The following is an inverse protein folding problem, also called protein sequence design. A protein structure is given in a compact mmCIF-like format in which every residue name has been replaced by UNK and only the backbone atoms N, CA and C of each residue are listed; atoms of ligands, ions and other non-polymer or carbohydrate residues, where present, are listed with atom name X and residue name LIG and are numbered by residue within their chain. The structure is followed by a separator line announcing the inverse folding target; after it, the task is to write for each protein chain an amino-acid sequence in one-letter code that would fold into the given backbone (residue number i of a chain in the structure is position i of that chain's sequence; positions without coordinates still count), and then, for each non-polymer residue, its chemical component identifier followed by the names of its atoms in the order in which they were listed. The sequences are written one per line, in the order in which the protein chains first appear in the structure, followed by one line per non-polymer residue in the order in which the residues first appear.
data_IF_949555997394
#
_entry.id   IF_949555997394
#
_cell.length_a   1.000
_cell.length_b   1.000
_cell.length_c   1.000
_cell.angle_alpha   90.00
_cell.angle_beta   90.00
_cell.angle_gamma   90.00
#
_symmetry.space_group_name_H-M   'P 1'
#
loop_
_entity.id
_entity.type
_entity.pdbx_description
1 polymer ?
#
# COMPACT_ATOMS: atom_id res chain seq x y z
N UNK A 1 -55.85 -41.03 -33.53
CA UNK A 1 -54.95 -39.75 -33.15
C UNK A 1 -54.42 -40.10 -31.84
N UNK A 2 -52.89 -40.45 -31.43
CA UNK A 2 -51.74 -40.60 -32.03
C UNK A 2 -51.03 -41.38 -31.67
N UNK A 3 -50.10 -42.01 -32.37
CA UNK A 3 -49.07 -42.80 -32.34
C UNK A 3 -48.02 -42.19 -31.09
N UNK A 4 -47.03 -42.62 -30.02
CA UNK A 4 -46.20 -42.28 -29.35
C UNK A 4 -45.44 -43.18 -29.94
N UNK A 5 -44.10 -43.68 -30.71
CA UNK A 5 -42.83 -44.20 -30.70
C UNK A 5 -41.85 -43.83 -30.00
N UNK A 6 -41.29 -44.50 -28.91
CA UNK A 6 -40.04 -44.70 -28.46
C UNK A 6 -38.82 -44.98 -29.35
N UNK A 7 -37.63 -44.12 -29.19
CA UNK A 7 -36.47 -44.68 -29.98
C UNK A 7 -35.98 -45.42 -29.18
N UNK A 8 -34.40 -46.32 -29.53
CA UNK A 8 -34.14 -47.02 -29.37
C UNK A 8 -32.63 -46.98 -28.81
N UNK A 9 -32.11 -46.89 -27.14
CA UNK A 9 -30.70 -46.33 -26.79
C UNK A 9 -29.83 -47.13 -27.68
N UNK A 10 -28.80 -46.69 -28.34
CA UNK A 10 -27.81 -46.90 -29.26
C UNK A 10 -26.24 -46.91 -27.76
N UNK A 11 -25.20 -47.93 -28.61
CA UNK A 11 -24.57 -48.86 -27.62
C UNK A 11 -23.35 -47.41 -27.04
N UNK A 12 -23.13 -47.54 -26.07
CA UNK A 12 -22.18 -47.03 -25.24
C UNK A 12 -20.70 -46.97 -26.03
N UNK A 13 -20.22 -46.24 -26.76
CA UNK A 13 -19.22 -46.12 -27.35
C UNK A 13 -17.69 -45.85 -25.76
N UNK A 14 -17.09 -46.62 -25.85
CA UNK A 14 -15.41 -46.66 -24.87
C UNK A 14 -14.66 -45.30 -25.65
N UNK A 15 -13.81 -44.66 -24.63
CA UNK A 15 -13.40 -43.84 -25.17
C UNK A 15 -12.00 -44.71 -25.54
N UNK A 16 -11.72 -44.36 -26.93
CA UNK A 16 -10.14 -44.98 -27.99
C UNK A 16 -8.67 -44.64 -26.79
N UNK A 17 -8.50 -46.50 -26.37
CA UNK A 17 -7.29 -45.52 -25.81
C UNK A 17 -6.11 -44.98 -26.51
N UNK A 18 -6.12 -44.27 -27.98
CA UNK A 18 -5.24 -43.73 -28.55
C UNK A 18 -5.91 -42.24 -28.28
N UNK A 19 -6.76 -41.82 -27.70
CA UNK A 19 -7.28 -40.48 -27.06
C UNK A 19 -6.34 -39.83 -26.10
N UNK A 20 -6.51 -41.11 -24.90
CA UNK A 20 -5.98 -41.28 -23.49
C UNK A 20 -4.71 -40.60 -24.11
N UNK A 21 -3.91 -41.29 -24.73
CA UNK A 21 -2.70 -41.47 -25.20
C UNK A 21 -1.83 -40.49 -25.64
N UNK A 22 -2.74 -39.66 -26.37
CA UNK A 22 -2.24 -38.26 -27.38
C UNK A 22 -3.20 -37.04 -26.49
N UNK A 23 -3.69 -37.16 -25.66
CA UNK A 23 -4.10 -36.27 -24.02
C UNK A 23 -3.06 -36.36 -23.28
N UNK A 24 -2.12 -38.07 -22.66
CA UNK A 24 -1.37 -37.83 -21.95
C UNK A 24 0.14 -37.21 -22.64
N UNK A 25 0.46 -37.39 -24.08
CA UNK A 25 1.52 -36.77 -24.57
C UNK A 25 1.61 -35.08 -24.39
N UNK A 26 0.14 -34.74 -24.89
CA UNK A 26 -0.07 -33.12 -24.96
C UNK A 26 -0.03 -32.69 -23.91
N UNK A 27 -0.48 -32.89 -22.50
CA UNK A 27 -0.33 -33.07 -21.17
C UNK A 27 1.59 -32.62 -20.90
N UNK A 28 1.89 -33.89 -21.06
CA UNK A 28 3.30 -33.76 -21.27
C UNK A 28 4.35 -32.46 -21.72
N UNK A 29 3.80 -32.61 -23.24
CA UNK A 29 4.15 -31.08 -23.82
C UNK A 29 3.95 -30.20 -23.46
N UNK A 30 2.92 -29.98 -22.90
CA UNK A 30 2.42 -28.35 -21.99
C UNK A 30 3.35 -28.45 -20.55
N UNK A 31 3.60 -29.16 -20.17
CA UNK A 31 4.64 -29.30 -18.98
C UNK A 31 5.90 -29.16 -18.76
N UNK A 32 6.36 -29.02 -20.42
CA UNK A 32 7.77 -29.17 -20.48
C UNK A 32 8.07 -27.40 -20.13
N UNK A 33 6.97 -26.83 -20.53
CA UNK A 33 7.47 -25.14 -21.17
C UNK A 33 7.44 -24.08 -20.29
N UNK A 34 7.36 -24.56 -18.73
CA UNK A 34 7.07 -23.05 -17.73
C UNK A 34 8.29 -23.69 -16.41
N UNK A 35 9.55 -23.17 -16.49
CA UNK A 35 10.21 -22.19 -15.86
C UNK A 35 11.01 -21.70 -16.88
N UNK A 36 11.12 -21.19 -16.89
CA UNK A 36 12.14 -19.95 -18.05
C UNK A 36 12.45 -18.86 -17.10
N UNK A 37 13.53 -19.16 -15.69
CA UNK A 37 13.99 -17.68 -15.20
C UNK A 37 15.54 -17.56 -14.95
N UNK A 38 15.57 -16.14 -15.37
CA UNK A 38 16.63 -15.27 -15.28
C UNK A 38 18.17 -15.93 -14.74
N UNK A 39 19.15 -15.87 -16.17
CA UNK A 39 20.36 -16.65 -16.04
C UNK A 39 21.31 -17.93 -16.72
N UNK A 40 20.56 -18.42 -18.18
CA UNK A 40 20.58 -19.23 -18.36
C UNK A 40 22.05 -19.18 -19.49
N UNK A 41 22.05 -18.50 -19.90
CA UNK A 41 23.68 -17.84 -20.85
C UNK A 41 24.79 -17.75 -19.59
N UNK A 42 24.69 -16.99 -18.17
CA UNK A 42 25.67 -17.16 -17.18
C UNK A 42 25.89 -18.62 -17.01
N UNK A 43 25.27 -19.47 -17.04
CA UNK A 43 25.47 -21.03 -16.89
C UNK A 43 26.62 -21.47 -17.28
N UNK A 44 26.93 -20.73 -19.03
CA UNK A 44 27.37 -21.13 -20.44
C UNK A 44 29.14 -20.66 -19.90
N UNK A 45 29.44 -20.22 -18.88
CA UNK A 45 30.51 -19.06 -18.63
C UNK A 45 31.25 -19.97 -17.46
N UNK A 46 32.55 -20.14 -17.64
CA UNK A 46 33.34 -20.65 -16.07
C UNK A 46 33.45 -19.55 -15.19
N UNK A 47 33.83 -19.94 -13.99
CA UNK A 47 34.02 -18.58 -13.03
C UNK A 47 35.25 -18.07 -13.91
N UNK A 48 36.01 -16.77 -13.41
CA UNK A 48 35.51 -15.87 -12.45
C UNK A 48 34.03 -14.99 -13.13
N UNK A 49 34.19 -15.07 -15.04
CA UNK A 49 33.18 -14.63 -15.63
C UNK A 49 31.74 -15.43 -15.15
N UNK A 50 30.89 -16.16 -14.93
CA UNK A 50 30.29 -16.68 -14.58
C UNK A 50 29.47 -15.42 -13.57
N UNK A 51 30.50 -15.50 -12.30
CA UNK A 51 29.87 -14.54 -11.43
C UNK A 51 30.17 -12.79 -12.14
N UNK A 52 30.31 -12.80 -12.76
CA UNK A 52 30.43 -11.38 -13.35
C UNK A 52 29.57 -11.29 -14.31
N UNK A 53 29.07 -12.43 -14.87
CA UNK A 53 27.99 -12.64 -15.74
C UNK A 53 26.22 -12.28 -14.29
N UNK A 54 26.33 -12.64 -13.40
CA UNK A 54 25.02 -12.90 -12.45
C UNK A 54 25.02 -11.50 -11.78
N UNK A 55 26.26 -10.49 -12.03
CA UNK A 55 25.83 -9.40 -11.17
C UNK A 55 25.33 -8.17 -12.76
N UNK A 56 25.03 -8.56 -13.35
CA UNK A 56 24.70 -7.63 -14.60
C UNK A 56 23.02 -8.00 -14.68
N UNK A 57 22.21 -7.19 -14.33
CA UNK A 57 20.74 -7.15 -14.16
C UNK A 57 20.32 -7.19 -15.62
N UNK A 58 19.38 -8.18 -16.37
CA UNK A 58 18.63 -8.07 -17.88
C UNK A 58 17.86 -6.98 -18.26
N UNK A 59 17.55 -6.35 -17.28
CA UNK A 59 17.12 -4.70 -17.44
C UNK A 59 18.10 -4.19 -17.63
N UNK A 60 19.50 -4.09 -16.83
CA UNK A 60 20.80 -3.28 -17.71
C UNK A 60 21.04 -3.06 -18.64
N UNK A 61 20.67 -4.26 -19.17
CA UNK A 61 21.36 -4.49 -20.53
C UNK A 61 20.88 -3.72 -22.03
N UNK A 62 19.80 -3.43 -21.49
CA UNK A 62 19.48 -2.06 -22.78
C UNK A 62 19.37 -1.08 -22.46
N UNK A 63 19.61 -0.91 -21.02
CA UNK A 63 19.40 0.61 -20.49
C UNK A 63 20.57 1.91 -20.78
N UNK A 64 20.65 2.39 -20.49
CA UNK A 64 21.97 3.88 -20.50
C UNK A 64 23.16 3.17 -20.36
N UNK A 65 22.95 2.45 -19.45
CA UNK A 65 24.75 1.60 -18.44
C UNK A 65 24.83 -0.09 -19.28
N UNK A 66 23.98 0.16 -20.59
CA UNK A 66 24.29 -1.35 -21.41
C UNK A 66 26.15 -1.71 -21.53
N UNK A 67 26.17 0.04 -22.17
CA UNK A 67 27.60 -0.43 -22.77
C UNK A 67 29.13 -0.72 -21.45
N UNK A 68 28.26 0.04 -20.15
CA UNK A 68 29.21 0.08 -19.32
C UNK A 68 29.35 -1.59 -18.65
N UNK A 69 28.21 -2.25 -18.78
CA UNK A 69 28.07 -3.51 -18.49
C UNK A 69 28.94 -4.06 -19.10
N UNK A 70 28.35 -4.26 -20.59
CA UNK A 70 28.79 -4.87 -21.91
C UNK A 70 30.68 -4.76 -22.07
N UNK A 71 30.87 -3.89 -21.66
CA UNK A 71 32.82 -3.79 -21.61
C UNK A 71 33.14 -4.14 -19.78
N UNK A 72 32.70 -4.50 -18.83
CA UNK A 72 32.86 -4.78 -17.83
C UNK A 72 33.01 -6.91 -17.80
N UNK A 73 32.28 -7.00 -18.53
CA UNK A 73 32.01 -8.44 -19.14
C UNK A 73 32.83 -9.06 -19.91
N UNK A 74 33.04 -7.69 -20.73
CA UNK A 74 34.45 -8.75 -22.52
C UNK A 74 35.63 -8.29 -21.39
N UNK A 75 36.19 -7.68 -20.42
CA UNK A 75 37.06 -7.90 -19.39
C UNK A 75 37.29 -8.60 -18.68
N UNK A 76 36.23 -9.22 -18.30
CA UNK A 76 36.57 -10.73 -17.29
C UNK A 76 35.96 -11.64 -18.16
N UNK A 77 35.37 -12.01 -19.35
CA UNK A 77 34.94 -13.15 -19.75
C UNK A 77 35.70 -13.82 -21.55
N UNK A 78 36.45 -14.55 -21.30
CA UNK A 78 37.25 -14.94 -22.73
C UNK A 78 36.57 -14.60 -23.99
N UNK A 79 36.81 -13.96 -24.76
CA UNK A 79 36.07 -14.01 -26.35
C UNK A 79 35.91 -15.69 -26.79
N UNK A 80 36.97 -16.23 -26.34
CA UNK A 80 36.62 -17.42 -27.00
C UNK A 80 35.37 -18.61 -26.41
N UNK A 81 34.31 -17.88 -25.60
CA UNK A 81 33.48 -18.56 -24.99
C UNK A 81 32.15 -18.09 -25.88
N UNK A 82 32.41 -18.88 -27.45
CA UNK A 82 31.48 -18.58 -28.16
C UNK A 82 29.71 -19.34 -28.10
N UNK A 83 29.76 -20.11 -27.14
CA UNK A 83 28.35 -20.75 -26.88
C UNK A 83 27.16 -19.60 -25.92
N UNK A 84 28.61 -19.17 -25.02
CA UNK A 84 27.92 -17.50 -24.09
C UNK A 84 27.61 -16.16 -24.91
N UNK A 85 28.58 -15.87 -25.52
CA UNK A 85 28.51 -14.64 -26.39
C UNK A 85 27.17 -14.88 -27.01
N UNK A 86 27.16 -15.65 -28.19
CA UNK A 86 25.93 -16.37 -28.69
C UNK A 86 24.72 -15.97 -28.14
N UNK A 87 24.81 -16.60 -26.91
CA UNK A 87 23.30 -16.70 -26.20
C UNK A 87 23.19 -14.98 -25.51
N UNK A 88 24.10 -14.57 -25.01
CA UNK A 88 24.13 -13.15 -24.71
C UNK A 88 23.68 -12.03 -25.60
N UNK A 89 24.43 -12.39 -26.92
CA UNK A 89 24.11 -11.72 -28.41
C UNK A 89 22.33 -11.59 -28.45
N UNK A 90 21.87 -13.31 -28.34
CA UNK A 90 20.34 -12.87 -28.72
C UNK A 90 19.44 -12.47 -27.56
N UNK A 91 19.80 -12.97 -26.37
CA UNK A 91 19.49 -11.93 -25.10
C UNK A 91 19.27 -10.14 -25.59
N UNK A 92 20.56 -10.03 -25.94
CA UNK A 92 20.45 -8.50 -25.90
C UNK A 92 19.56 -7.81 -27.32
N UNK A 93 19.09 -8.80 -27.93
CA UNK A 93 18.52 -8.65 -29.51
C UNK A 93 16.89 -8.68 -29.19
N UNK A 94 16.32 -9.08 -28.10
CA UNK A 94 15.32 -8.95 -27.54
C UNK A 94 14.95 -8.15 -26.80
N UNK A 95 16.15 -7.60 -25.70
CA UNK A 95 15.96 -6.30 -24.95
C UNK A 95 16.12 -5.70 -25.83
N UNK A 96 16.84 -5.18 -27.09
CA UNK A 96 16.68 -3.96 -27.74
C UNK A 96 15.54 -3.82 -28.46
N UNK A 97 14.49 -4.78 -28.99
CA UNK A 97 13.53 -5.14 -29.44
C UNK A 97 12.36 -4.54 -28.28
N UNK A 98 12.58 -4.58 -27.54
CA UNK A 98 11.81 -4.08 -26.41
C UNK A 98 12.30 -2.92 -25.67
N UNK A 99 13.48 -2.23 -26.28
CA UNK A 99 13.75 -1.02 -25.79
C UNK A 99 12.84 0.03 -25.88
N UNK A 100 11.85 0.16 -27.04
CA UNK A 100 10.71 1.25 -26.98
C UNK A 100 9.48 1.29 -26.03
N UNK A 101 9.82 -0.08 -25.12
CA UNK A 101 8.62 0.07 -24.37
C UNK A 101 8.96 0.73 -22.98
N UNK A 102 7.43 1.23 -22.70
CA UNK A 102 7.52 2.67 -22.11
C UNK A 102 7.67 1.93 -20.26
N UNK A 103 7.20 0.39 -20.19
CA UNK A 103 7.29 0.07 -18.99
C UNK A 103 8.85 -0.76 -18.83
N UNK A 104 9.93 -0.32 -19.47
CA UNK A 104 10.89 -0.89 -19.48
C UNK A 104 11.91 -0.31 -18.11
N UNK A 105 11.60 0.70 -17.75
CA UNK A 105 12.54 1.08 -16.22
C UNK A 105 11.84 0.84 -15.12
N UNK A 106 10.80 0.02 -15.21
CA UNK A 106 10.03 -0.62 -14.09
C UNK A 106 10.18 -1.96 -13.81
N UNK A 107 11.26 -2.71 -14.83
CA UNK A 107 11.61 -3.65 -14.70
C UNK A 107 12.62 -4.26 -13.56
N UNK A 108 13.32 -2.40 -12.71
CA UNK A 108 14.33 -2.91 -11.87
C UNK A 108 13.16 -3.02 -10.62
N UNK A 109 12.11 -2.74 -10.68
CA UNK A 109 10.67 -3.49 -9.29
C UNK A 109 10.88 -4.57 -9.49
N UNK A 110 10.70 -5.05 -10.71
CA UNK A 110 10.33 -6.78 -10.68
C UNK A 110 11.15 -7.62 -9.59
N UNK A 111 10.38 -8.18 -8.64
CA UNK A 111 11.04 -9.66 -8.12
C UNK A 111 11.17 -10.85 -8.73
N UNK A 112 12.46 -11.33 -8.94
CA UNK A 112 12.79 -12.18 -9.37
C UNK A 112 12.41 -14.04 -8.92
N UNK A 113 11.20 -14.68 -9.10
CA UNK A 113 10.99 -15.69 -8.64
C UNK A 113 11.51 -16.79 -7.25
N UNK A 114 12.81 -16.64 -7.20
CA UNK A 114 13.31 -17.78 -5.89
C UNK A 114 15.14 -16.48 -5.90
N UNK A 115 14.92 -15.91 -4.60
CA UNK A 115 15.65 -15.59 -3.68
C UNK A 115 15.43 -16.31 -2.58
N UNK A 116 15.87 -17.43 -1.65
CA UNK A 116 16.14 -18.06 -0.50
C UNK A 116 16.35 -17.07 0.68
N UNK A 117 14.96 -16.02 0.86
CA UNK A 117 15.47 -15.52 2.23
C UNK A 117 14.91 -14.44 2.69
N UNK A 118 13.95 -13.93 1.76
CA UNK A 118 13.46 -12.26 1.40
C UNK A 118 12.04 -12.68 2.06
N UNK A 119 11.86 -11.43 3.04
CA UNK A 119 10.23 -11.04 3.63
C UNK A 119 9.32 -10.91 2.48
N UNK A 120 8.10 -11.23 2.60
CA UNK A 120 6.42 -11.32 1.32
C UNK A 120 6.88 -10.36 0.53
N UNK A 121 6.81 -10.52 -0.74
CA UNK A 121 6.56 -10.45 -1.69
C UNK A 121 5.54 -9.20 -2.41
N UNK A 122 4.95 -8.95 -1.39
CA UNK A 122 3.76 -8.26 -2.21
C UNK A 122 3.48 -7.06 -2.56
N UNK A 123 4.52 -6.23 -1.55
CA UNK A 123 4.63 -4.73 -1.58
C UNK A 123 5.81 -4.24 -3.12
N UNK A 124 6.60 -5.60 -3.40
CA UNK A 124 7.32 -4.89 -4.92
C UNK A 124 6.66 -5.09 -5.74
N UNK A 125 5.58 -6.21 -5.73
CA UNK A 125 4.91 -6.37 -6.84
C UNK A 125 3.84 -4.97 -7.20
N UNK A 126 3.31 -4.39 -5.95
CA UNK A 126 2.18 -3.53 -5.94
C UNK A 126 3.31 -1.57 -6.62
N UNK A 127 4.71 -1.93 -6.78
CA UNK A 127 5.31 -0.86 -6.80
C UNK A 127 5.79 -1.06 -8.24
N UNK A 128 6.14 -2.10 -8.51
CA UNK A 128 5.99 -2.68 -10.25
C UNK A 128 4.93 -2.75 -10.91
N UNK A 129 3.94 -3.05 -10.34
CA UNK A 129 2.17 -2.84 -11.19
C UNK A 129 1.96 -0.94 -10.81
N UNK A 130 2.59 -0.19 -9.82
CA UNK A 130 2.19 1.11 -10.03
C UNK A 130 3.17 1.92 -10.71
N UNK A 131 4.06 1.40 -11.14
CA UNK A 131 5.14 1.86 -12.03
C UNK A 131 4.99 2.02 -13.45
N UNK A 132 4.04 0.44 -13.80
CA UNK A 132 4.01 0.19 -15.58
C UNK A 132 2.70 1.04 -15.57
N UNK A 133 1.49 1.14 -14.81
CA UNK A 133 0.34 2.22 -14.62
C UNK A 133 0.81 3.78 -14.80
N UNK A 134 1.94 4.30 -13.91
CA UNK A 134 2.21 5.33 -14.34
C UNK A 134 2.83 5.48 -15.65
N UNK A 135 3.69 4.43 -16.23
CA UNK A 135 4.27 4.99 -17.24
C UNK A 135 3.32 4.51 -18.46
N UNK A 136 2.34 4.17 -18.37
CA UNK A 136 1.37 3.72 -19.54
C UNK A 136 0.88 5.40 -19.78
N UNK A 137 0.52 5.91 -18.79
CA UNK A 137 -0.28 6.74 -18.85
C UNK A 137 0.58 8.35 -18.94
N UNK A 138 1.83 7.92 -19.01
CA UNK A 138 2.97 8.29 -19.34
C UNK A 138 3.33 8.54 -21.06
N UNK A 139 3.09 7.40 -20.96
CA UNK A 139 3.73 6.94 -22.63
C UNK A 139 2.15 7.83 -23.80
N UNK A 140 1.01 7.78 -22.84
CA UNK A 140 -0.22 8.59 -23.72
C UNK A 140 0.14 10.10 -23.42
N UNK A 141 0.16 10.39 -22.45
CA UNK A 141 0.46 11.92 -22.14
C UNK A 141 2.09 12.84 -23.23
N UNK A 142 3.22 11.89 -22.92
CA UNK A 142 4.17 12.31 -23.81
C UNK A 142 4.20 12.45 -25.41
N UNK A 143 3.71 11.57 -25.72
CA UNK A 143 3.37 11.06 -27.03
C UNK A 143 3.12 11.92 -27.84
N UNK A 144 2.36 13.14 -27.75
CA UNK A 144 1.86 13.68 -28.34
C UNK A 144 1.94 15.05 -28.81
N UNK A 145 3.55 15.25 -28.00
CA UNK A 145 4.77 16.31 -28.55
C UNK A 145 5.57 16.02 -29.47
N UNK A 146 5.55 16.75 -30.29
CA UNK A 146 6.91 16.45 -31.36
C UNK A 146 8.52 17.36 -30.94
N UNK A 147 8.55 17.71 -29.65
CA UNK A 147 9.87 18.42 -29.17
C UNK A 147 10.25 17.09 -28.29
N UNK A 148 11.35 16.84 -28.88
CA UNK A 148 12.58 15.79 -28.34
C UNK A 148 12.47 15.75 -26.56
N UNK A 149 12.71 17.37 -26.45
CA UNK A 149 13.27 17.78 -25.03
C UNK A 149 12.28 17.78 -24.11
N UNK A 150 10.84 18.49 -24.67
CA UNK A 150 9.36 17.52 -23.95
C UNK A 150 9.18 16.80 -23.96
N UNK A 151 9.04 15.64 -24.91
CA UNK A 151 8.74 14.68 -24.68
C UNK A 151 9.72 13.91 -23.26
N UNK A 152 11.15 13.84 -23.36
CA UNK A 152 12.04 13.53 -22.63
C UNK A 152 12.08 13.64 -20.67
N UNK A 153 11.75 15.23 -21.08
CA UNK A 153 11.54 15.97 -19.52
C UNK A 153 9.65 14.97 -18.99
N UNK A 154 8.77 14.91 -20.15
CA UNK A 154 8.25 14.44 -19.38
C UNK A 154 8.00 12.75 -18.86
N UNK A 155 8.49 11.67 -19.70
CA UNK A 155 8.63 10.78 -19.32
C UNK A 155 9.47 10.59 -18.40
N UNK A 156 10.49 11.20 -17.90
CA UNK A 156 11.29 11.67 -16.76
C UNK A 156 10.11 12.00 -15.34
N UNK A 157 9.46 12.50 -15.83
CA UNK A 157 8.26 12.87 -14.89
C UNK A 157 7.56 11.60 -14.29
N UNK A 158 6.74 10.77 -15.08
CA UNK A 158 6.12 9.60 -15.18
C UNK A 158 6.88 8.49 -14.45
N UNK A 159 8.37 8.87 -14.89
CA UNK A 159 8.98 7.04 -14.50
C UNK A 159 9.79 7.52 -12.94
N UNK A 160 9.42 9.07 -12.33
CA UNK A 160 10.18 9.27 -10.85
C UNK A 160 8.73 8.94 -10.03
N UNK A 161 9.34 8.15 -8.82
CA UNK A 161 8.65 7.73 -7.45
C UNK A 161 8.03 9.44 -7.32
N UNK A 162 8.66 10.29 -7.34
CA UNK A 162 8.12 11.59 -6.49
C UNK A 162 9.14 12.38 -7.60
N UNK A 163 8.32 13.84 -8.65
CA UNK A 163 9.29 14.59 -9.47
C UNK A 163 9.82 15.45 -8.79
N UNK A 164 11.22 16.01 -8.61
CA UNK A 164 11.76 16.88 -7.73
C UNK A 164 11.62 17.98 -8.34
N UNK A 165 11.79 19.15 -7.58
CA UNK A 165 11.80 20.79 -8.00
C UNK A 165 12.40 20.52 -9.60
N UNK A 166 13.55 20.55 -9.86
CA UNK A 166 14.42 20.55 -10.82
C UNK A 166 13.67 20.28 -12.00
N UNK A 167 13.22 18.47 -12.15
CA UNK A 167 12.25 18.06 -12.42
C UNK A 167 11.40 18.84 -13.10
N UNK A 168 10.36 19.46 -12.58
CA UNK A 168 8.90 20.05 -12.53
C UNK A 168 9.37 21.57 -13.00
N UNK A 169 10.27 22.04 -12.90
CA UNK A 169 11.23 23.26 -13.40
C UNK A 169 11.59 22.71 -15.12
N UNK A 170 12.23 21.72 -15.28
CA UNK A 170 12.67 21.29 -16.54
C UNK A 170 11.10 21.16 -17.63
N UNK A 171 10.38 20.43 -17.12
CA UNK A 171 8.87 20.33 -17.90
C UNK A 171 8.24 21.36 -18.43
N UNK A 172 8.40 22.49 -16.66
CA UNK A 172 7.61 23.33 -17.24
C UNK A 172 8.52 24.17 -18.59
N UNK A 173 9.79 24.32 -18.18
CA UNK A 173 10.70 25.14 -19.39
C UNK A 173 10.69 24.42 -20.80
N UNK A 174 10.85 22.83 -20.99
CA UNK A 174 10.88 22.65 -21.84
C UNK A 174 9.74 22.01 -22.67
N UNK A 175 8.45 22.21 -22.35
CA UNK A 175 6.70 21.92 -22.82
C UNK A 175 6.50 23.24 -22.72
N UNK A 176 6.65 24.31 -22.41
CA UNK A 176 6.00 25.47 -22.42
C UNK A 176 5.06 25.76 -23.39
N UNK A 177 5.85 25.63 -24.83
CA UNK A 177 4.58 25.40 -26.05
C UNK A 177 3.56 24.84 -26.01
N UNK A 178 3.40 23.09 -25.24
CA UNK A 178 3.47 22.11 -25.28
C UNK A 178 1.63 21.94 -24.03
N UNK A 179 1.00 23.20 -24.00
CA UNK A 179 0.21 23.42 -23.09
C UNK A 179 -0.78 21.43 -22.44
N UNK A 180 -0.69 21.03 -23.38
CA UNK A 180 -1.51 19.72 -23.55
C UNK A 180 -0.89 18.83 -22.37
N UNK A 181 0.91 18.29 -23.13
CA UNK A 181 1.58 17.43 -21.72
C UNK A 181 1.46 18.41 -20.23
N UNK A 182 1.93 19.86 -20.25
CA UNK A 182 1.73 20.29 -18.75
C UNK A 182 0.33 20.10 -18.51
N UNK A 183 -0.65 20.03 -18.85
CA UNK A 183 -2.23 20.08 -18.27
C UNK A 183 -1.93 18.33 -17.69
N UNK A 184 -1.72 17.49 -18.97
CA UNK A 184 -1.79 15.93 -18.70
C UNK A 184 -0.77 15.48 -17.16
N UNK A 185 0.45 16.30 -17.16
CA UNK A 185 1.55 15.86 -16.44
C UNK A 185 0.83 16.60 -14.52
N UNK A 186 -0.36 17.41 -15.04
CA UNK A 186 -0.10 18.38 -13.55
C UNK A 186 -0.72 17.40 -12.74
N UNK A 187 -1.56 16.41 -12.63
CA UNK A 187 -1.39 15.72 -11.21
C UNK A 187 -0.60 15.15 -10.57
N UNK A 188 1.12 14.82 -11.31
CA UNK A 188 2.04 14.47 -10.74
C UNK A 188 3.25 15.59 -10.33
N UNK A 189 2.76 16.92 -10.70
CA UNK A 189 3.61 17.76 -10.74
C UNK A 189 3.05 19.12 -9.68
N UNK A 190 1.64 18.87 -9.79
CA UNK A 190 1.29 19.40 -8.32
C UNK A 190 1.59 19.90 -7.15
N UNK A 191 1.92 20.95 -7.13
CA UNK A 191 2.32 21.36 -5.73
C UNK A 191 1.68 21.90 -4.57
N UNK A 192 1.59 21.73 -3.19
CA UNK A 192 1.38 22.56 -2.51
C UNK A 192 1.79 23.13 -1.81
N UNK A 193 0.77 24.69 -1.25
CA UNK A 193 1.60 25.57 -0.89
C UNK A 193 2.10 25.15 0.83
N UNK A 194 2.95 25.36 1.13
CA UNK A 194 3.65 25.09 2.77
C UNK A 194 2.23 25.20 3.44
N UNK A 195 1.92 25.17 4.78
CA UNK A 195 0.90 26.30 5.40
C UNK A 195 2.12 26.50 6.48
N UNK A 196 2.44 28.26 6.81
CA UNK A 196 3.03 28.81 7.60
C UNK A 196 4.42 28.33 8.20
N UNK A 197 5.19 27.97 6.84
CA UNK A 197 6.55 27.89 6.97
C UNK A 197 7.34 28.96 7.80
N UNK A 198 6.76 30.10 8.05
CA UNK A 198 7.58 31.34 8.54
C UNK A 198 7.40 31.15 10.32
N UNK A 199 6.51 30.24 10.97
CA UNK A 199 6.74 29.59 12.40
C UNK A 199 7.58 29.30 12.53
N UNK A 200 8.68 28.61 11.86
CA UNK A 200 10.05 28.05 12.09
C UNK A 200 11.05 28.53 11.95
N UNK A 201 11.14 29.71 11.32
CA UNK A 201 11.81 30.66 11.30
C UNK A 201 13.18 30.77 12.28
N UNK A 202 12.86 30.88 13.58
CA UNK A 202 13.56 30.62 14.99
C UNK A 202 14.61 29.30 14.80
N UNK A 203 14.10 28.39 14.00
CA UNK A 203 15.26 26.95 13.97
C UNK A 203 16.45 27.62 12.85
N UNK A 204 16.35 28.46 12.12
CA UNK A 204 17.29 28.78 11.56
C UNK A 204 18.47 29.53 11.76
N UNK A 205 18.36 29.98 13.46
CA UNK A 205 19.17 30.33 13.97
C UNK A 205 20.23 29.50 14.49
N UNK A 206 20.15 28.29 14.83
CA UNK A 206 20.60 27.51 15.25
C UNK A 206 21.64 26.74 14.61
N UNK A 207 21.39 26.75 13.21
CA UNK A 207 22.91 27.06 11.83
C UNK A 207 24.20 27.62 12.81
N UNK A 208 25.27 27.24 12.78
CA UNK A 208 26.67 27.58 12.79
C UNK A 208 27.50 28.38 11.57
N UNK A 209 26.14 28.10 10.38
CA UNK A 209 26.63 28.42 9.05
C UNK A 209 26.20 29.38 8.40
N UNK A 210 26.69 30.71 8.71
CA UNK A 210 25.77 31.82 8.32
C UNK A 210 25.06 31.81 6.86
N UNK A 211 25.64 31.18 5.54
CA UNK A 211 24.77 31.28 4.34
C UNK A 211 23.68 29.89 4.23
N UNK A 212 23.78 29.09 5.16
CA UNK A 212 22.33 28.40 5.66
C UNK A 212 21.65 29.37 6.32
N UNK A 213 22.54 30.13 7.18
CA UNK A 213 21.08 30.96 8.45
C UNK A 213 20.65 31.93 7.12
N UNK A 214 21.11 32.17 6.30
CA UNK A 214 19.74 33.12 5.58
C UNK A 214 19.19 32.45 4.53
N UNK A 215 19.74 31.38 3.85
CA UNK A 215 19.13 30.43 2.49
C UNK A 215 18.18 29.92 3.21
N UNK A 216 18.18 29.54 5.09
CA UNK A 216 16.77 28.65 6.05
C UNK A 216 16.00 30.24 6.03
N UNK A 217 15.89 31.19 6.30
CA UNK A 217 15.46 32.30 6.33
C UNK A 217 14.28 32.56 4.62
N UNK A 218 15.68 32.45 4.23
CA UNK A 218 14.25 33.01 2.81
C UNK A 218 13.81 31.90 2.11
N UNK A 219 13.89 30.46 2.52
CA UNK A 219 13.29 29.27 1.89
C UNK A 219 11.99 29.49 2.81
N UNK A 220 12.19 29.74 4.26
CA UNK A 220 10.98 29.54 4.98
C UNK A 220 9.93 30.49 4.86
N UNK A 221 10.35 32.08 4.55
CA UNK A 221 9.55 32.92 4.10
C UNK A 221 9.44 33.09 2.38
N UNK A 222 9.98 32.19 2.13
CA UNK A 222 8.75 32.06 0.46
C UNK A 222 8.09 30.79 0.54
N UNK A 223 7.14 31.35 -0.50
CA UNK A 223 5.73 30.84 -0.53
C UNK A 223 5.59 29.24 -1.28
N UNK A 224 7.22 29.15 -1.14
CA UNK A 224 7.13 27.90 -1.59
C UNK A 224 6.72 26.34 -1.14
N UNK A 225 6.27 25.83 -2.00
CA UNK A 225 5.71 23.99 -1.59
C UNK A 225 6.39 23.48 -0.57
N UNK A 226 5.51 22.57 0.46
CA UNK A 226 6.35 21.69 1.81
C UNK A 226 7.52 20.73 1.01
N UNK A 227 7.36 20.31 -0.48
CA UNK A 227 8.24 19.42 -0.82
C UNK A 227 9.43 19.88 -1.53
N UNK A 228 9.15 21.29 -1.92
CA UNK A 228 10.50 22.00 -2.36
C UNK A 228 11.13 22.51 -1.09
N UNK A 229 10.58 22.72 -0.39
CA UNK A 229 11.04 23.37 1.13
C UNK A 229 12.42 22.46 1.93
N UNK A 230 12.24 21.43 1.80
CA UNK A 230 13.35 20.33 2.18
C UNK A 230 14.17 20.39 1.32
N UNK A 231 14.00 20.03 0.17
CA UNK A 231 14.52 19.85 -1.00
C UNK A 231 15.92 21.23 -1.24
N UNK A 232 14.61 22.74 -0.98
CA UNK A 232 15.77 23.66 -0.58
C UNK A 232 16.72 23.62 0.60
N UNK A 233 16.42 23.38 1.15
CA UNK A 233 16.85 23.14 3.07
C UNK A 233 18.18 22.07 2.27
N UNK A 234 18.23 21.60 2.34
CA UNK A 234 19.08 19.96 1.87
C UNK A 234 19.73 20.61 0.83
N UNK A 235 19.75 21.50 -0.14
CA UNK A 235 20.60 22.47 -1.33
C UNK A 235 21.47 23.77 -0.05
N UNK A 236 20.98 24.12 0.77
CA UNK A 236 21.49 25.18 1.20
C UNK A 236 22.52 24.70 2.69
N UNK A 237 21.60 23.88 3.34
CA UNK A 237 22.01 23.46 4.76
C UNK A 237 22.43 21.99 5.14
N UNK A 238 23.05 21.69 3.66
CA UNK A 238 23.22 20.15 3.54
C UNK A 238 22.61 19.16 4.60
N UNK A 239 22.51 17.78 3.90
CA UNK A 239 21.32 16.38 4.09
C UNK A 239 20.91 16.91 5.35
N UNK A 240 19.89 15.87 5.56
CA UNK A 240 18.94 15.70 6.55
C UNK A 240 19.91 14.98 7.91
N UNK A 241 20.01 15.79 8.38
CA UNK A 241 21.12 15.25 9.89
C UNK A 241 20.98 15.82 11.07
N UNK A 242 19.70 14.87 12.48
CA UNK A 242 19.97 15.13 13.64
C UNK A 242 21.14 15.86 14.55
N UNK A 243 22.12 16.00 14.30
CA UNK A 243 23.21 16.59 14.83
C UNK A 243 23.04 17.49 14.85
N UNK A 244 22.69 18.51 13.06
CA UNK A 244 22.30 19.82 12.85
C UNK A 244 21.30 20.62 13.53
N UNK A 245 21.82 21.86 14.38
CA UNK A 245 21.04 22.73 15.68
C UNK A 245 19.73 23.21 14.24
N UNK A 246 19.67 22.57 13.10
CA UNK A 246 18.56 23.52 12.42
C UNK A 246 17.41 22.48 11.75
N UNK A 247 18.11 21.40 11.64
CA UNK A 247 17.49 19.92 11.43
C UNK A 247 16.50 19.32 12.84
N UNK A 248 17.60 19.13 13.73
CA UNK A 248 17.38 18.90 15.16
C UNK A 248 15.77 20.08 15.45
N UNK A 249 16.14 21.17 15.34
CA UNK A 249 14.89 22.57 16.00
C UNK A 249 13.88 21.92 15.18
N UNK A 250 14.02 22.28 13.93
CA UNK A 250 12.65 21.45 12.85
C UNK A 250 12.17 20.43 13.29
N UNK A 251 13.00 19.49 13.31
CA UNK A 251 11.93 18.38 13.98
C UNK A 251 11.30 18.35 15.94
N UNK A 252 12.17 18.88 16.54
CA UNK A 252 11.87 18.83 17.78
C UNK A 252 10.62 20.08 18.41
N UNK A 253 10.48 21.09 17.47
CA UNK A 253 8.90 21.68 17.36
C UNK A 253 8.07 21.02 17.09
N UNK A 254 8.32 19.80 16.11
CA UNK A 254 7.55 18.75 15.62
C UNK A 254 6.47 18.59 17.05
N UNK A 255 7.20 18.35 18.31
CA UNK A 255 6.41 17.90 19.26
C UNK A 255 6.00 18.73 19.69
N UNK A 256 6.60 19.64 20.32
CA UNK A 256 5.98 20.88 21.16
C UNK A 256 4.83 21.32 21.18
N UNK A 257 4.36 21.22 19.43
CA UNK A 257 3.12 21.53 19.06
C UNK A 257 2.20 20.50 19.02
N UNK A 258 2.77 19.31 19.73
CA UNK A 258 1.78 18.03 19.85
C UNK A 258 1.46 18.24 21.24
N UNK A 259 2.42 18.28 21.95
CA UNK A 259 2.03 19.01 23.78
C UNK A 259 1.17 19.73 23.97
N UNK A 260 1.07 20.53 23.39
CA UNK A 260 0.08 22.02 23.83
C UNK A 260 -1.42 21.35 23.41
N UNK A 261 -1.78 20.53 22.28
CA UNK A 261 -3.15 20.11 21.93
C UNK A 261 -3.07 18.40 22.42
N UNK A 262 -2.78 17.56 23.36
CA UNK A 262 -3.20 16.36 23.62
C UNK A 262 -2.55 15.98 24.77
N UNK A 263 -3.01 16.04 25.80
CA UNK A 263 -3.57 15.51 27.39
C UNK A 263 -3.41 13.98 26.50
N UNK A 264 -2.95 13.51 26.32
CA UNK A 264 -2.91 11.76 25.85
C UNK A 264 -2.14 11.13 25.22
N UNK A 265 -1.13 10.69 25.46
CA UNK A 265 0.31 10.16 24.96
C UNK A 265 0.13 9.09 23.73
N UNK A 266 -0.12 9.78 22.76
CA UNK A 266 -0.23 9.17 21.30
C UNK A 266 0.83 9.45 20.67
N UNK A 267 2.06 8.62 20.11
CA UNK A 267 2.58 8.77 18.86
C UNK A 267 2.28 8.50 17.29
N UNK A 268 1.73 9.96 17.24
CA UNK A 268 1.37 10.50 16.22
C UNK A 268 2.81 9.92 15.15
N UNK A 269 2.70 9.21 13.86
CA UNK A 269 3.32 8.73 13.49
C UNK A 269 3.52 9.76 12.18
N UNK A 270 4.47 10.76 11.49
CA UNK A 270 4.97 11.70 11.27
C UNK A 270 3.82 11.98 9.87
N UNK A 271 3.27 11.07 9.34
CA UNK A 271 1.93 11.61 8.28
C UNK A 271 0.69 11.98 9.22
N UNK A 272 0.60 12.07 10.64
CA UNK A 272 -0.57 12.89 11.25
C UNK A 272 -0.60 14.28 10.98
N UNK A 273 0.58 14.70 10.41
CA UNK A 273 0.94 16.61 10.12
C UNK A 273 1.15 16.79 8.96
N UNK A 274 0.13 15.91 8.13
CA UNK A 274 -0.33 16.75 6.68
C UNK A 274 -2.05 16.77 6.18
N UNK A 275 -2.55 16.21 7.78
CA UNK A 275 -4.04 16.16 7.71
C UNK A 275 -4.31 15.05 6.97
N UNK A 276 -3.23 13.86 6.55
CA UNK A 276 -3.65 12.87 5.67
C UNK A 276 -3.35 11.67 6.60
N UNK A 277 -3.93 10.51 7.17
CA UNK A 277 -3.75 9.18 7.57
C UNK A 277 -3.69 8.40 6.40
N UNK A 278 -2.23 8.47 5.95
CA UNK A 278 -1.49 7.79 5.11
C UNK A 278 -1.55 6.44 5.29
N UNK A 279 -2.02 5.70 6.63
CA UNK A 279 -1.91 4.32 6.34
C UNK A 279 -3.59 4.21 6.46
N UNK A 280 -4.82 4.93 6.80
CA UNK A 280 -6.13 4.93 6.39
C UNK A 280 -6.33 5.13 4.55
N UNK A 281 -5.44 6.47 4.42
CA UNK A 281 -5.74 5.91 2.77
C UNK A 281 -5.04 5.19 1.88
N UNK A 282 -3.74 4.59 2.95
CA UNK A 282 -3.91 3.05 1.83
C UNK A 282 -4.88 2.09 2.23
N UNK A 283 -5.58 2.08 3.44
CA UNK A 283 -7.13 1.30 3.56
C UNK A 283 -8.17 1.45 2.52
N UNK A 284 -7.87 2.54 2.23
CA UNK A 284 -9.29 3.00 1.23
C UNK A 284 -9.01 2.48 -0.28
N UNK A 285 -8.00 1.62 -0.35
CA UNK A 285 -7.36 1.18 -1.59
C UNK A 285 -8.29 -0.26 -1.43
N UNK A 286 -8.91 -0.76 -0.32
CA UNK A 286 -9.24 -2.03 0.28
C UNK A 286 -11.11 -2.04 -0.40
N UNK A 287 -11.18 -1.01 -0.60
CA UNK A 287 -12.63 -0.92 -0.89
C UNK A 287 -13.27 -1.69 -1.93
N UNK A 288 -14.28 -2.30 -1.54
CA UNK A 288 -15.25 -3.13 -2.89
C UNK A 288 -15.59 -2.26 -3.82
N UNK A 289 -16.43 -1.04 -3.62
CA UNK A 289 -17.16 -0.22 -4.48
C UNK A 289 -15.95 0.84 -4.45
N UNK A 290 -16.20 1.44 -6.13
CA UNK A 290 -15.05 2.91 -6.14
C UNK A 290 -15.74 4.02 -5.58
N UNK A 291 -16.77 3.85 -5.64
CA UNK A 291 -17.85 5.07 -4.78
C UNK A 291 -17.05 5.26 -3.39
N UNK A 292 -17.07 4.29 -2.60
CA UNK A 292 -16.97 3.94 -1.16
C UNK A 292 -14.92 4.32 -0.95
N UNK A 293 -14.55 3.53 -2.22
CA UNK A 293 -12.87 3.94 -2.17
C UNK A 293 -12.93 5.44 -2.11
N UNK A 294 -13.91 6.59 -2.79
CA UNK A 294 -13.54 7.91 -3.32
C UNK A 294 -14.64 8.48 -2.01
N UNK A 295 -14.70 8.18 -1.58
CA UNK A 295 -15.64 8.80 -0.37
C UNK A 295 -14.27 8.65 1.32
N UNK A 296 -13.72 7.57 1.04
CA UNK A 296 -12.96 6.99 1.68
C UNK A 296 -11.93 8.19 1.32
N UNK A 297 -10.92 8.20 0.59
CA UNK A 297 -9.82 9.33 0.44
C UNK A 297 -10.41 10.51 1.25
N UNK A 298 -11.59 11.39 0.03
CA UNK A 298 -12.32 12.45 0.56
C UNK A 298 -12.01 12.55 2.09
N UNK A 299 -12.48 11.41 2.75
CA UNK A 299 -12.84 11.59 4.20
C UNK A 299 -11.34 11.76 5.40
N UNK A 300 -10.13 10.94 4.54
CA UNK A 300 -9.03 10.72 5.26
C UNK A 300 -8.57 11.88 4.44
N UNK A 301 -8.35 12.49 3.28
CA UNK A 301 -7.78 13.98 2.97
C UNK A 301 -8.14 15.09 3.90
N UNK A 302 -7.76 16.21 3.22
CA UNK A 302 -7.88 17.40 3.94
C UNK A 302 -9.41 18.18 4.49
N UNK A 303 -10.14 17.40 4.15
CA UNK A 303 -11.89 17.59 4.74
C UNK A 303 -11.72 16.51 5.94
N UNK A 304 -12.00 16.72 6.74
CA UNK A 304 -12.54 16.26 8.07
C UNK A 304 -13.89 16.55 8.64
N UNK A 305 -15.19 15.79 8.51
CA UNK A 305 -16.15 16.40 9.05
C UNK A 305 -17.31 15.57 8.11
N UNK A 306 -18.45 16.67 7.27
CA UNK A 306 -19.18 16.26 6.82
C UNK A 306 -18.81 14.78 5.19
N UNK A 307 -17.78 14.29 5.22
CA UNK A 307 -17.51 13.41 3.98
C UNK A 307 -16.82 12.36 4.89
N UNK A 308 -16.57 11.85 6.35
CA UNK A 308 -16.50 10.86 7.37
C UNK A 308 -17.98 10.54 7.51
N UNK A 309 -18.90 11.31 7.78
CA UNK A 309 -20.35 10.89 7.85
C UNK A 309 -20.98 10.07 6.72
N UNK A 310 -20.38 10.63 5.82
CA UNK A 310 -21.29 10.06 4.37
C UNK A 310 -20.31 8.48 4.12
N UNK A 311 -18.96 8.84 4.72
CA UNK A 311 -18.56 7.58 4.53
C UNK A 311 -19.18 6.21 5.21
N UNK A 312 -19.06 6.92 6.64
CA UNK A 312 -19.68 5.92 8.37
C UNK A 312 -20.79 5.55 7.45
N UNK A 313 -21.91 6.10 7.02
CA UNK A 313 -23.16 6.02 6.71
C UNK A 313 -23.34 4.86 5.45
N UNK A 314 -23.17 5.77 4.14
CA UNK A 314 -23.10 5.41 3.22
C UNK A 314 -22.69 3.86 3.10
N UNK A 315 -21.15 3.71 3.57
CA UNK A 315 -20.20 2.54 3.03
C UNK A 315 -19.54 1.59 4.00
N UNK A 316 -19.32 2.19 5.79
CA UNK A 316 -18.88 1.14 6.77
C UNK A 316 -20.16 0.34 7.30
N UNK A 317 -21.07 0.67 7.02
CA UNK A 317 -22.26 0.46 7.53
C UNK A 317 -22.56 -0.74 6.37
N UNK A 318 -22.28 -1.08 5.17
CA UNK A 318 -22.20 -1.85 4.50
C UNK A 318 -20.98 -3.38 4.30
N UNK A 319 -21.60 -4.56 4.53
CA UNK A 319 -20.99 -5.54 5.06
C UNK A 319 -19.93 -6.02 3.66
N UNK A 320 -20.52 -5.40 2.39
CA UNK A 320 -19.54 -5.57 1.46
C UNK A 320 -18.52 -4.73 0.89
N UNK A 321 -18.01 -3.08 2.20
CA UNK A 321 -16.81 -2.49 2.56
C UNK A 321 -16.26 -3.69 3.66
N UNK A 322 -16.69 -5.07 3.93
CA UNK A 322 -15.74 -4.69 5.47
C UNK A 322 -14.00 -5.83 5.07
N UNK A 323 -13.57 -5.23 4.28
CA UNK A 323 -12.20 -5.17 3.75
C UNK A 323 -11.49 -3.75 4.17
N UNK A 324 -12.78 -3.06 3.58
CA UNK A 324 -12.03 -1.28 3.81
C UNK A 324 -12.10 -0.94 5.38
N UNK A 325 -13.58 -1.17 5.98
CA UNK A 325 -13.52 -1.36 7.32
C UNK A 325 -12.46 -1.89 8.06
N UNK A 326 -12.41 -3.26 7.84
CA UNK A 326 -11.03 -4.24 8.57
C UNK A 326 -9.94 -3.50 8.82
N UNK A 327 -9.15 -3.05 7.27
CA UNK A 327 -8.12 -2.08 7.20
C UNK A 327 -7.94 -0.68 8.05
N UNK A 328 -9.10 -0.17 7.52
CA UNK A 328 -9.31 1.35 8.36
C UNK A 328 -8.66 1.06 9.94
N UNK A 329 -9.94 0.22 10.69
CA UNK A 329 -9.40 -0.17 12.19
C UNK A 329 -8.44 -0.46 12.68
N UNK A 330 -7.80 -1.38 11.38
CA UNK A 330 -6.33 -2.12 11.68
C UNK A 330 -5.64 -0.81 12.03
N UNK A 331 -5.35 0.41 10.63
CA UNK A 331 -4.48 1.31 10.77
C UNK A 331 -4.70 2.59 11.67
N UNK A 332 -5.77 2.34 12.96
CA UNK A 332 -5.30 3.54 13.89
C UNK A 332 -5.27 3.18 14.96
N UNK A 333 -4.81 1.87 15.49
CA UNK A 333 -3.92 1.76 16.37
C UNK A 333 -3.18 0.30 16.80
N UNK A 334 -1.70 0.25 16.66
CA UNK A 334 -1.67 -0.60 16.41
C UNK A 334 -1.41 -1.66 18.02
N UNK A 335 -1.14 -3.12 17.83
CA UNK A 335 -1.73 -4.13 18.30
C UNK A 335 -0.69 -4.43 19.79
N UNK A 336 -1.39 -4.30 20.52
CA UNK A 336 -0.31 -4.77 21.84
C UNK A 336 -0.08 -6.47 22.19
N UNK A 337 0.56 -6.78 22.72
CA UNK A 337 0.58 -8.08 22.95
C UNK A 337 -0.27 -8.39 24.27
N UNK A 338 -0.81 -9.04 24.81
CA UNK A 338 -1.59 -9.31 26.10
C UNK A 338 -2.38 -8.00 26.71
N UNK A 339 -3.67 -8.18 26.85
CA UNK A 339 -3.86 -7.66 28.29
C UNK A 339 -3.30 -7.80 30.02
N UNK A 340 -3.22 -7.27 30.76
CA UNK A 340 -3.27 -7.29 32.25
C UNK A 340 -3.50 -6.20 32.85
N UNK A 341 -4.01 -6.79 34.06
CA UNK A 341 -4.62 -5.96 35.24
C UNK A 341 -6.02 -5.23 35.32
N UNK A 342 -6.95 -5.70 34.22
CA UNK A 342 -8.44 -6.30 33.56
C UNK A 342 -9.06 -6.59 34.52
N UNK A 343 -9.71 -5.79 35.04
CA UNK A 343 -11.02 -6.32 36.80
C UNK A 343 -12.30 -7.00 36.43
N UNK A 344 -12.53 -6.18 35.06
CA UNK A 344 -13.96 -6.91 34.61
C UNK A 344 -13.74 -7.78 33.34
N UNK A 345 -13.34 -7.47 32.58
CA UNK A 345 -12.69 -8.32 31.08
C UNK A 345 -11.05 -9.73 31.56
N UNK A 346 -11.20 -10.09 32.63
CA UNK A 346 -10.44 -11.03 33.29
C UNK A 346 -9.92 -12.36 32.46
N UNK A 347 -11.06 -12.81 31.42
CA UNK A 347 -10.81 -13.60 31.05
C UNK A 347 -9.82 -13.54 29.80
N UNK A 348 -9.43 -12.12 29.48
CA UNK A 348 -8.16 -11.68 28.51
C UNK A 348 -7.31 -11.16 29.09
N UNK A 349 -6.89 -11.73 30.49
CA UNK A 349 -5.75 -11.31 31.11
C UNK A 349 -4.86 -12.55 30.89
N UNK A 350 -3.77 -12.34 30.82
CA UNK A 350 -2.82 -13.61 30.91
C UNK A 350 -2.72 -14.48 29.24
N UNK A 351 -3.50 -13.56 28.31
CA UNK A 351 -3.33 -14.47 26.75
C UNK A 351 -2.04 -13.77 26.62
N UNK A 352 -0.90 -13.94 26.58
CA UNK A 352 0.51 -13.43 25.83
C UNK A 352 0.74 -13.50 24.23
N UNK A 353 -0.27 -14.56 23.86
CA UNK A 353 -0.02 -14.81 22.46
C UNK A 353 -1.09 -14.09 21.28
N UNK A 354 -2.28 -13.45 22.33
CA UNK A 354 -3.16 -12.82 21.20
C UNK A 354 -3.05 -11.32 21.40
N UNK A 355 -3.21 -10.52 20.50
CA UNK A 355 -2.75 -9.27 20.18
C UNK A 355 -4.24 -8.40 20.33
N UNK A 356 -4.70 -7.24 20.86
CA UNK A 356 -5.59 -6.04 21.53
C UNK A 356 -5.10 -5.13 21.28
N UNK A 357 -6.32 -3.91 20.26
CA UNK A 357 -5.51 -2.29 20.63
C UNK A 357 -6.21 -1.72 21.70
N UNK A 358 -6.83 -2.27 22.80
CA UNK A 358 -6.79 -1.37 24.04
C UNK A 358 -7.42 -2.59 24.99
N UNK A 359 -6.18 -2.38 25.93
CA UNK A 359 -6.02 -2.82 27.14
C UNK A 359 -5.74 -1.75 28.35
N UNK A 360 -6.58 -1.09 28.61
CA UNK A 360 -6.40 -0.15 29.52
C UNK A 360 -7.74 -0.34 30.78
N UNK A 361 -7.85 0.21 32.02
CA UNK A 361 -8.51 0.38 32.67
C UNK A 361 -9.70 0.88 32.50
N UNK A 362 -10.06 1.67 31.40
CA UNK A 362 -10.82 2.45 30.73
C UNK A 362 -12.20 2.10 30.12
N UNK A 363 -11.06 1.13 29.14
CA UNK A 363 -12.06 -0.12 28.24
C UNK A 363 -12.62 -1.20 29.42
N UNK A 364 -11.99 -1.77 30.18
CA UNK A 364 -12.36 -2.65 30.95
C UNK A 364 -13.66 -1.87 31.91
N UNK A 365 -13.68 -0.55 32.08
CA UNK A 365 -14.96 -0.25 33.13
C UNK A 365 -16.03 0.36 31.19
N UNK A 366 -15.19 0.61 30.84
CA UNK A 366 -16.63 0.89 29.46
C UNK A 366 -17.18 -0.23 29.12
N UNK A 367 -16.29 -1.46 29.22
CA UNK A 367 -17.41 -3.01 28.86
C UNK A 367 -18.57 -3.30 29.83
N UNK A 368 -17.73 -2.88 31.55
CA UNK A 368 -19.06 -2.81 32.16
C UNK A 368 -19.85 -2.36 32.17
N UNK A 369 -19.79 -0.77 31.65
CA UNK A 369 -21.26 0.04 31.68
C UNK A 369 -21.84 -0.34 30.76
N UNK A 370 -21.26 -0.77 29.52
CA UNK A 370 -22.14 -1.21 28.26
C UNK A 370 -23.01 -2.42 28.85
N UNK A 371 -22.43 -3.17 29.35
CA UNK A 371 -23.33 -4.68 29.44
C UNK A 371 -24.27 -4.17 30.54
N UNK A 372 -24.20 -2.98 31.52
CA UNK A 372 -25.24 -2.74 32.71
C UNK A 372 -26.37 -2.27 31.93
N UNK A 373 -26.30 -0.83 30.98
CA UNK A 373 -26.97 -0.34 29.59
C UNK A 373 -27.67 -1.41 29.15
N UNK A 374 -27.22 -2.53 29.09
CA UNK A 374 -27.80 -3.30 28.02
C UNK A 374 -28.76 -4.50 28.83
N UNK A 375 -28.61 -4.83 30.05
CA UNK A 375 -29.28 -4.84 31.30
C UNK A 375 -30.32 -4.12 31.17
N UNK A 376 -30.61 -3.41 31.68
CA UNK A 376 -31.45 -1.89 32.11
C UNK A 376 -31.96 -1.60 31.23
N UNK A 377 -32.04 -1.19 29.63
CA UNK A 377 -32.76 -0.94 28.62
C UNK A 377 -33.37 -1.53 28.06
N UNK A 378 -33.18 -3.36 28.12
CA UNK A 378 -33.52 -4.62 27.58
C UNK A 378 -33.24 -3.99 26.19
N UNK A 379 -32.41 -3.72 25.53
CA UNK A 379 -32.36 -3.13 24.41
C UNK A 379 -30.95 -3.11 23.84
N UNK A 380 -30.45 -3.71 22.58
CA UNK A 380 -29.26 -3.65 22.10
C UNK A 380 -29.27 -2.87 20.68
N UNK A 381 -28.51 -1.63 21.74
CA UNK A 381 -28.08 -0.44 20.20
C UNK A 381 -26.28 -0.78 19.80
N UNK A 382 -26.57 -1.02 18.60
CA UNK A 382 -24.66 -1.00 18.23
C UNK A 382 -24.77 -0.50 16.64
N UNK A 383 -23.25 0.36 16.65
CA UNK A 383 -23.21 1.09 15.44
C UNK A 383 -23.29 -0.27 14.00
N UNK A 384 -23.64 0.42 13.42
CA UNK A 384 -23.80 -0.31 11.92
C UNK A 384 -25.45 -1.19 11.77
N UNK A 385 -26.02 -1.31 13.18
CA UNK A 385 -27.64 -1.61 12.62
C UNK A 385 -28.41 -0.60 13.32
N UNK A 386 -29.04 -1.00 11.97
CA UNK A 386 -30.31 0.13 11.28
C UNK A 386 -31.40 -0.01 12.06
N UNK A 387 -31.83 -1.02 13.24
CA UNK A 387 -33.07 -0.71 14.41
C UNK A 387 -32.20 -1.74 15.43
N UNK A 388 -32.72 -1.03 16.39
CA UNK A 388 -33.06 -1.34 17.68
C UNK A 388 -32.94 -2.46 17.96
N UNK A 389 -32.30 -3.89 18.58
CA UNK A 389 -33.26 -5.37 18.65
C UNK A 389 -33.67 -5.26 20.56
N UNK A 390 -34.84 -5.18 20.71
CA UNK A 390 -35.06 -5.87 21.88
C UNK A 390 -34.48 -7.17 22.52
N UNK A 391 -33.87 -7.26 23.84
CA UNK A 391 -33.73 -7.92 24.41
C UNK A 391 -34.39 -8.82 25.64
N UNK A 392 -34.42 -10.55 26.02
CA UNK A 392 -34.61 -10.72 27.18
C UNK A 392 -33.63 -10.29 27.86
N UNK A 393 -33.47 -10.34 29.42
CA UNK A 393 -32.77 -10.40 30.37
C UNK A 393 -31.41 -11.08 30.15
N UNK A 394 -30.40 -9.88 29.74
CA UNK A 394 -28.84 -9.97 29.91
C UNK A 394 -28.44 -11.35 30.80
N UNK A 395 -29.45 -10.80 31.99
CA UNK A 395 -28.67 -11.86 32.99
C UNK A 395 -29.41 -13.25 32.97
N UNK A 396 -30.79 -14.10 32.36
CA UNK A 396 -31.20 -15.01 32.21
C UNK A 396 -30.63 -15.15 30.64
N UNK A 397 -30.01 -14.65 29.79
CA UNK A 397 -29.37 -15.14 28.50
C UNK A 397 -28.13 -15.21 28.51
N UNK A 398 -27.45 -16.53 28.88
CA UNK A 398 -25.78 -16.90 28.47
C UNK A 398 -25.38 -15.54 29.14
N UNK A 399 -24.81 -14.88 30.29
CA UNK A 399 -24.63 -13.63 30.89
C UNK A 399 -22.52 -13.52 30.78
N UNK A 400 -22.42 -14.84 30.34
CA UNK A 400 -20.90 -14.84 30.29
C UNK A 400 -20.54 -14.38 28.95
N UNK A 401 -21.61 -15.14 28.04
CA UNK A 401 -21.34 -14.40 26.80
C UNK A 401 -21.65 -13.02 26.29
N UNK A 402 -22.48 -12.34 26.60
CA UNK A 402 -22.75 -10.75 26.72
C UNK A 402 -21.70 -10.26 27.50
N UNK A 403 -21.11 -10.69 28.32
CA UNK A 403 -19.60 -10.22 29.10
C UNK A 403 -18.04 -10.27 28.01
N UNK A 404 -18.64 -11.56 27.76
CA UNK A 404 -17.44 -11.60 26.13
C UNK A 404 -17.34 -11.09 24.94
N UNK A 405 -18.78 -10.20 24.64
CA UNK A 405 -19.18 -9.49 23.48
C UNK A 405 -18.56 -8.11 24.00
N UNK A 406 -19.12 -7.69 24.80
CA UNK A 406 -18.97 -6.11 25.30
C UNK A 406 -17.74 -5.94 25.45
N UNK A 407 -16.56 -7.37 26.37
CA UNK A 407 -14.93 -7.29 26.10
C UNK A 407 -14.27 -6.99 24.86
N UNK A 408 -15.01 -8.16 23.77
CA UNK A 408 -14.48 -7.73 22.50
C UNK A 408 -14.78 -6.42 22.18
N UNK A 409 -15.80 -6.08 22.19
CA UNK A 409 -15.76 -4.49 21.70
C UNK A 409 -14.90 -3.64 21.89
N UNK A 410 -14.80 -3.11 23.21
CA UNK A 410 -13.94 -2.15 23.59
C UNK A 410 -12.32 -2.85 23.95
N UNK A 411 -12.07 -3.72 23.88
CA UNK A 411 -10.73 -4.64 23.78
C UNK A 411 -9.82 -4.52 22.30
N UNK A 412 -11.03 -4.98 21.52
CA UNK A 412 -10.97 -5.16 20.07
C UNK A 412 -9.58 -5.67 20.11
N UNK A 413 -9.94 -6.84 19.60
CA UNK A 413 -8.69 -8.15 19.07
C UNK A 413 -8.24 -7.77 17.53
N UNK A 414 -6.78 -8.11 17.20
CA UNK A 414 -6.09 -7.44 16.46
C UNK A 414 -6.36 -9.08 15.08
N UNK A 415 -6.81 -10.06 15.12
CA UNK A 415 -6.96 -10.93 14.42
C UNK A 415 -8.34 -11.87 14.44
N UNK A 416 -9.40 -12.16 13.17
CA UNK A 416 -9.20 -12.87 12.03
C UNK A 416 -9.93 -12.35 11.05
N UNK A 417 -9.54 -12.12 9.82
CA UNK A 417 -10.48 -12.17 8.72
C UNK A 417 -12.29 -11.57 9.05
N UNK A 418 -12.49 -10.51 8.82
CA UNK A 418 -13.18 -9.61 8.38
C UNK A 418 -13.86 -9.17 9.66
N UNK A 419 -14.11 -8.04 9.99
CA UNK A 419 -14.68 -6.94 10.85
C UNK A 419 -14.78 -7.25 12.19
N UNK A 420 -13.56 -5.86 12.71
CA UNK A 420 -12.85 -6.01 13.99
C UNK A 420 -14.12 -6.07 15.21
N UNK A 421 -15.48 -6.46 15.46
CA UNK A 421 -16.72 -6.89 16.02
C UNK A 421 -16.78 -8.29 15.39
N UNK A 422 -16.58 -9.19 14.61
CA UNK A 422 -17.09 -9.91 14.06
C UNK A 422 -16.80 -10.99 14.89
N UNK A 423 -18.14 -11.38 15.25
CA UNK A 423 -18.68 -12.88 16.39
C UNK A 423 -18.96 -13.82 15.47
N UNK A 424 -18.71 -15.32 15.53
CA UNK A 424 -18.93 -16.07 14.15
C UNK A 424 -19.86 -16.46 14.39
N UNK A 425 -20.48 -16.56 12.90
CA UNK A 425 -21.63 -16.52 12.24
C UNK A 425 -22.98 -17.79 13.37
N UNK A 426 -22.01 -19.06 14.17
CA UNK A 426 -22.97 -20.16 14.80
C UNK A 426 -23.19 -19.26 16.12
N UNK A 427 -22.15 -18.35 17.01
CA UNK A 427 -22.42 -18.02 18.11
C UNK A 427 -23.05 -16.31 17.97
N UNK A 428 -23.11 -15.95 16.25
CA UNK A 428 -24.40 -14.48 16.84
C UNK A 428 -25.78 -15.19 16.27
N UNK A 429 -26.01 -16.61 15.51
CA UNK A 429 -27.20 -16.82 15.68
C UNK A 429 -27.57 -17.42 16.57
N UNK A 430 -26.86 -18.18 17.34
CA UNK A 430 -26.95 -18.45 18.91
C UNK A 430 -27.43 -17.78 20.01
N UNK A 431 -26.61 -17.04 20.13
CA UNK A 431 -26.95 -15.47 20.96
C UNK A 431 -28.51 -15.05 20.77
N UNK A 432 -28.72 -14.70 19.24
CA UNK A 432 -29.69 -13.71 18.78
C UNK A 432 -30.93 -14.84 19.13
N UNK A 433 -30.72 -16.15 18.89
CA UNK A 433 -31.80 -16.72 18.93
C UNK A 433 -32.94 -17.29 20.68
N UNK A 434 -31.97 -17.41 21.34
CA UNK A 434 -32.20 -17.68 23.15
C UNK A 434 -32.37 -16.28 23.46
N UNK A 435 -31.60 -15.05 22.86
CA UNK A 435 -31.58 -13.59 23.77
C UNK A 435 -32.43 -12.68 23.18
N UNK A 436 -33.16 -12.95 22.31
CA UNK A 436 -34.18 -11.98 21.47
C UNK A 436 -35.51 -12.09 21.64
N UNK A 437 -35.73 -11.12 22.32
CA UNK A 437 -37.39 -11.26 22.56
C UNK A 437 -37.96 -11.08 21.61
N UNK A 438 -39.35 -12.13 20.86
CA UNK A 438 -40.12 -11.93 19.43
C UNK A 438 -41.07 -10.45 19.87
N UNK A 439 -41.17 -9.75 19.05
CA UNK A 439 -41.49 -8.90 19.08
C UNK A 439 -43.16 -8.73 19.73
#
# INVERSE_FOLDING_TARGET
MTQGRHPPRGPREAPSLTLLFFLLLVVTAITADTTQGDGWCCSLAPQPCRAACYRVPVWGLGGRDADHHLTHLASTCPHTLDKFWTCLNHTMAEVTEGAGWWGRPCCKLAVAPDLPGGVSEASHEIEFFRCIQRTEEGAGCCARTQSYRCRASCEAVFTARTPSRRLRHQLAKDCRSHAHVTRCAHALTKTTPAHRPERNLHCCAASEVASCRGACRDVLMSAAPQQDILEQLEEACGTVDLTNGVWKCLFQQSEAAAVATSQEGRQVSRLGRLGLDAAKLGCCQRAASPECGALCRRAFSREWGRPWEALQTACLSQPREASLLACLSESDVPCQQGCSGLAFCTNFNHRPTQLFRSCTARADTAAREDLQLWQESQRLSLSGLAATVPLRSVMECQPELWRAVACALHLQPCHVSSLTNAICWHDCVNLLSRCVAEP
#
